data_IF_870779461202
#
_entry.id   IF_870779461202
#
_cell.length_a   1.000
_cell.length_b   1.000
_cell.length_c   1.000
_cell.angle_alpha   90.00
_cell.angle_beta   90.00
_cell.angle_gamma   90.00
#
_symmetry.space_group_name_H-M   'P 1'
#
loop_
_entity.id
_entity.type
_entity.pdbx_description
1 polymer ?
#
# COMPACT_ATOMS: atom_id res chain seq x y z
N UNK A 1 -26.08 -22.92 -3.94
CA UNK A 1 -25.32 -21.54 -2.98
C UNK A 1 -23.96 -21.97 -3.26
N UNK A 2 -23.20 -20.95 -3.95
CA UNK A 2 -21.82 -21.38 -4.70
C UNK A 2 -21.69 -19.94 -4.49
N UNK A 3 -21.44 -19.27 -3.69
CA UNK A 3 -20.31 -18.09 -3.60
C UNK A 3 -19.00 -18.40 -2.93
N UNK A 4 -18.41 -17.67 -3.29
CA UNK A 4 -17.16 -17.49 -2.03
C UNK A 4 -15.63 -18.11 -2.31
N UNK A 5 -15.29 -18.80 -3.84
CA UNK A 5 -14.18 -18.97 -4.54
C UNK A 5 -13.55 -17.81 -5.17
N UNK A 6 -14.13 -16.88 -5.72
CA UNK A 6 -13.60 -15.76 -5.79
C UNK A 6 -11.65 -15.65 -5.59
N UNK A 7 -11.15 -16.36 -6.60
CA UNK A 7 -9.54 -16.10 -6.07
C UNK A 7 -9.56 -14.87 -6.07
N UNK A 8 -8.61 -14.26 -5.07
CA UNK A 8 -7.98 -12.76 -5.27
C UNK A 8 -6.53 -13.00 -5.89
N UNK A 9 -7.18 -12.97 -7.47
CA UNK A 9 -5.88 -13.01 -7.98
C UNK A 9 -5.68 -11.65 -8.67
N UNK A 10 -5.02 -11.14 -7.66
CA UNK A 10 -4.38 -9.16 -8.01
C UNK A 10 -3.03 -9.59 -8.43
N UNK A 11 -3.13 -9.16 -9.73
CA UNK A 11 -1.45 -9.17 -10.52
C UNK A 11 -0.55 -8.11 -9.45
N UNK A 12 0.69 -8.20 -9.09
CA UNK A 12 1.87 -7.16 -9.27
C UNK A 12 1.67 -5.72 -9.49
N UNK A 13 1.09 -6.15 -11.08
CA UNK A 13 1.26 -4.85 -11.71
C UNK A 13 -0.12 -4.08 -11.58
N UNK A 14 -0.86 -5.15 -11.35
CA UNK A 14 -2.83 -4.31 -10.72
C UNK A 14 -2.32 -3.51 -9.33
N UNK A 15 -1.79 -3.87 -8.00
CA UNK A 15 -1.29 -3.87 -6.89
C UNK A 15 -0.36 -2.31 -7.14
N UNK A 16 0.47 -2.92 -8.52
CA UNK A 16 1.36 -1.43 -8.55
C UNK A 16 1.04 -0.29 -8.77
N UNK A 17 -0.34 -0.30 -9.52
CA UNK A 17 -1.13 1.10 -10.32
C UNK A 17 -2.12 1.17 -9.47
N UNK A 18 -3.14 0.45 -8.61
CA UNK A 18 -3.53 0.95 -7.08
C UNK A 18 -3.02 1.84 -6.26
N UNK A 19 -1.62 1.03 -6.07
CA UNK A 19 -0.82 2.14 -5.27
C UNK A 19 -0.22 3.41 -5.82
N UNK A 20 -0.20 3.21 -6.75
CA UNK A 20 0.25 4.96 -7.58
C UNK A 20 -0.81 5.16 -7.49
N UNK A 21 -2.23 5.29 -7.56
CA UNK A 21 -3.51 6.07 -7.38
C UNK A 21 -3.96 6.58 -6.26
N UNK A 22 -3.17 5.76 -4.87
CA UNK A 22 -3.34 6.53 -3.71
C UNK A 22 -2.44 7.35 -3.05
N UNK A 23 -1.55 8.10 -4.39
CA UNK A 23 -0.76 9.11 -3.75
C UNK A 23 -1.76 10.43 -4.53
N UNK A 24 -2.33 10.08 -5.14
CA UNK A 24 -3.47 11.32 -5.42
C UNK A 24 -4.13 11.59 -4.69
N UNK A 25 -5.13 10.51 -4.08
CA UNK A 25 -6.00 11.44 -2.69
C UNK A 25 -5.02 11.93 -1.64
N UNK A 26 -3.78 11.39 -1.03
CA UNK A 26 -3.14 11.83 -0.37
C UNK A 26 -2.40 13.53 -0.85
N UNK A 27 -2.20 13.48 -1.78
CA UNK A 27 -2.01 14.82 -1.93
C UNK A 27 -3.04 15.74 -2.44
N UNK A 28 -4.10 15.32 -2.68
CA UNK A 28 -5.27 16.54 -2.33
C UNK A 28 -5.81 16.84 -0.99
N UNK A 29 -5.79 15.62 -0.03
CA UNK A 29 -6.19 15.60 1.08
C UNK A 29 -4.85 16.93 1.77
N UNK A 30 -3.94 16.35 1.46
CA UNK A 30 -2.57 17.68 1.50
C UNK A 30 -2.98 18.71 1.29
N UNK A 31 -3.23 19.26 0.47
CA UNK A 31 -3.25 20.44 -0.71
C UNK A 31 -4.44 21.11 0.51
N UNK A 32 -5.83 19.94 0.59
CA UNK A 32 -6.78 20.82 1.33
C UNK A 32 -6.61 21.17 2.51
N UNK A 33 -5.84 20.78 3.43
CA UNK A 33 -5.86 20.70 5.04
C UNK A 33 -4.38 21.59 4.94
N UNK A 34 -3.91 21.80 4.02
CA UNK A 34 -2.95 23.22 4.03
C UNK A 34 -3.77 24.44 3.46
N UNK A 35 -4.50 24.53 2.67
CA UNK A 35 -5.20 25.86 1.96
C UNK A 35 -6.44 26.19 3.43
N UNK A 36 -6.84 25.29 4.22
CA UNK A 36 -7.55 25.31 5.09
C UNK A 36 -6.81 26.04 6.31
N UNK A 37 -5.56 25.88 6.52
CA UNK A 37 -5.02 26.38 7.39
C UNK A 37 -4.40 28.05 7.25
N UNK A 38 -4.29 27.37 6.01
CA UNK A 38 -3.80 29.66 5.08
C UNK A 38 -4.95 30.29 5.66
N UNK A 39 -6.02 29.97 5.12
CA UNK A 39 -7.11 30.45 5.04
C UNK A 39 -7.66 30.86 6.60
N UNK A 40 -7.65 30.06 7.18
CA UNK A 40 -7.79 29.93 9.02
C UNK A 40 -7.00 30.97 9.04
N UNK A 41 -5.64 31.19 9.31
CA UNK A 41 -4.43 32.01 9.69
C UNK A 41 -4.57 33.49 8.89
N UNK A 42 -5.19 33.44 8.04
CA UNK A 42 -5.40 34.35 7.19
C UNK A 42 -6.72 35.32 7.73
N UNK A 43 -7.63 34.39 8.38
CA UNK A 43 -9.05 35.15 9.18
C UNK A 43 -8.24 35.59 10.24
N UNK A 44 -7.42 35.51 11.03
CA UNK A 44 -7.29 35.31 12.31
C UNK A 44 -7.73 35.34 13.67
N UNK A 45 -8.14 35.55 14.11
CA UNK A 45 -9.12 35.75 15.69
C UNK A 45 -10.72 35.94 15.25
N UNK A 46 -11.37 35.78 14.72
CA UNK A 46 -12.96 36.21 14.19
C UNK A 46 -13.69 36.46 15.21
N UNK A 47 -13.37 36.21 16.39
CA UNK A 47 -14.73 35.94 17.50
C UNK A 47 -14.37 37.12 18.69
N UNK A 48 -12.88 37.94 18.20
CA UNK A 48 -12.92 39.47 18.98
C UNK A 48 -12.05 39.09 20.37
N UNK A 49 -12.45 39.78 20.95
CA UNK A 49 -11.33 39.81 22.82
C UNK A 49 -11.92 40.05 23.88
N UNK A 50 -12.21 39.06 25.15
CA UNK A 50 -12.95 39.78 25.84
C UNK A 50 -14.20 39.42 26.84
N UNK A 51 -15.08 39.04 25.11
CA UNK A 51 -16.65 38.98 25.76
C UNK A 51 -17.01 37.71 25.79
N UNK A 52 -17.53 37.09 26.90
CA UNK A 52 -18.29 35.77 27.05
C UNK A 52 -18.53 34.96 25.91
N UNK A 53 -18.95 35.54 24.66
CA UNK A 53 -18.91 34.46 23.03
C UNK A 53 -17.72 34.07 22.92
N UNK A 54 -17.05 35.22 22.81
CA UNK A 54 -15.29 35.01 22.31
C UNK A 54 -14.81 34.11 23.22
N UNK A 55 -14.97 33.82 24.39
CA UNK A 55 -14.16 32.71 25.38
C UNK A 55 -14.89 31.35 25.58
N UNK A 56 -15.93 31.27 25.16
CA UNK A 56 -17.32 29.94 24.90
C UNK A 56 -16.72 29.66 23.24
N UNK A 57 -16.38 30.60 22.42
CA UNK A 57 -15.87 30.37 21.02
C UNK A 57 -14.17 29.32 21.18
N UNK A 58 -13.72 30.46 21.90
CA UNK A 58 -12.15 29.90 22.10
C UNK A 58 -11.59 28.38 22.90
N UNK A 59 -12.90 28.46 23.66
CA UNK A 59 -12.98 27.60 24.79
C UNK A 59 -13.26 25.63 23.44
N UNK A 60 -14.57 26.05 22.44
CA UNK A 60 -15.02 24.96 21.73
C UNK A 60 -14.32 24.85 20.24
N UNK A 61 -14.00 25.34 19.68
CA UNK A 61 -13.78 25.90 18.70
C UNK A 61 -12.65 25.91 18.10
N UNK A 62 -11.42 26.15 19.17
CA UNK A 62 -10.34 25.95 19.39
C UNK A 62 -9.68 24.49 18.94
N UNK A 63 -9.96 23.67 19.82
CA UNK A 63 -9.85 22.67 19.98
C UNK A 63 -10.06 21.62 19.17
N UNK A 64 -11.39 22.13 18.53
CA UNK A 64 -12.13 21.01 17.01
C UNK A 64 -11.14 21.09 16.01
N UNK A 65 -10.61 22.67 15.76
CA UNK A 65 -9.94 23.04 14.43
C UNK A 65 -8.78 22.62 14.67
N UNK A 66 -8.26 22.37 15.69
CA UNK A 66 -7.04 21.50 16.02
C UNK A 66 -6.97 20.35 16.03
N UNK A 67 -7.49 19.12 16.29
CA UNK A 67 -8.31 18.23 15.71
C UNK A 67 -8.66 18.01 14.35
N UNK A 68 -8.90 18.69 13.79
CA UNK A 68 -9.23 18.56 12.00
C UNK A 68 -8.00 18.81 12.05
N UNK A 69 -7.37 19.49 11.90
CA UNK A 69 -5.41 19.60 11.50
C UNK A 69 -4.67 18.60 11.26
N UNK A 70 -4.89 17.94 12.80
CA UNK A 70 -5.02 15.97 13.39
C UNK A 70 -4.95 15.48 12.27
N UNK A 71 -6.63 15.09 11.77
CA UNK A 71 -6.71 14.50 11.15
C UNK A 71 -6.36 14.30 9.71
N UNK A 72 -6.04 16.12 9.40
CA UNK A 72 -6.19 15.93 7.56
C UNK A 72 -4.39 15.28 7.93
N UNK A 73 -3.46 15.69 8.72
CA UNK A 73 -1.98 14.61 9.27
C UNK A 73 -2.44 13.05 9.15
N UNK A 74 -3.32 12.45 10.10
CA UNK A 74 -3.40 11.34 10.08
C UNK A 74 -4.31 10.24 8.67
N UNK A 75 -5.00 11.48 8.23
CA UNK A 75 -4.91 10.96 6.66
C UNK A 75 -4.45 10.73 5.44
N UNK A 76 -3.49 11.47 5.57
CA UNK A 76 -2.26 11.73 4.18
C UNK A 76 -1.11 10.49 4.75
N UNK A 77 -1.31 10.35 6.14
CA UNK A 77 0.11 9.23 6.53
C UNK A 77 -0.65 7.77 6.55
N UNK A 78 -2.27 7.54 6.62
CA UNK A 78 -2.65 6.39 6.29
C UNK A 78 -2.87 6.26 4.08
N UNK A 79 -3.42 7.15 3.77
CA UNK A 79 -2.63 6.87 2.39
C UNK A 79 -1.13 6.82 1.88
N UNK A 80 -0.34 7.37 2.32
CA UNK A 80 0.76 6.81 2.32
C UNK A 80 1.17 5.63 2.60
N UNK A 81 1.03 5.37 3.53
CA UNK A 81 1.40 4.10 4.43
C UNK A 81 0.87 2.85 3.47
N UNK A 82 -0.80 2.99 3.19
CA UNK A 82 -1.46 2.52 2.25
C UNK A 82 -0.76 1.81 1.26
N UNK A 83 -0.31 2.80 0.43
CA UNK A 83 0.38 3.06 -1.27
C UNK A 83 1.95 2.12 -0.72
N UNK A 84 2.60 2.34 0.16
CA UNK A 84 3.63 1.77 0.65
C UNK A 84 3.82 0.53 0.68
N UNK A 85 2.88 0.05 1.74
CA UNK A 85 2.81 -1.22 2.10
C UNK A 85 1.87 -2.18 0.74
N UNK A 86 1.21 -1.46 -0.35
CA UNK A 86 0.66 -2.16 -1.22
C UNK A 86 2.06 -2.64 -2.28
N UNK A 87 2.89 -1.27 -2.31
CA UNK A 87 4.08 -1.40 -3.37
C UNK A 87 4.78 -2.57 -2.60
N UNK A 88 5.16 -2.47 -1.67
CA UNK A 88 5.77 -3.90 -0.62
C UNK A 88 5.49 -5.33 -1.04
N UNK A 89 3.70 -5.25 -0.70
CA UNK A 89 3.30 -6.56 -1.09
C UNK A 89 3.26 -7.04 -2.70
N UNK A 90 3.45 -6.16 -3.81
CA UNK A 90 3.59 -6.29 -5.21
C UNK A 90 5.12 -6.87 -5.24
N UNK A 91 6.04 -6.10 -4.88
CA UNK A 91 7.52 -6.76 -4.54
C UNK A 91 7.57 -7.93 -4.12
N UNK A 92 7.11 -8.09 -3.09
CA UNK A 92 7.26 -9.48 -2.66
C UNK A 92 7.18 -10.64 -3.13
N UNK A 93 5.38 -10.37 -3.78
CA UNK A 93 4.50 -11.60 -4.64
C UNK A 93 5.50 -11.68 -6.11
N UNK A 94 6.13 -10.68 -7.00
CA UNK A 94 6.63 -10.53 -8.01
C UNK A 94 8.10 -11.13 -7.74
N UNK A 95 8.50 -11.28 -6.50
CA UNK A 95 10.35 -12.01 -6.47
C UNK A 95 9.49 -13.58 -5.65
N UNK A 96 8.35 -13.86 -5.25
CA UNK A 96 7.84 -15.21 -5.24
C UNK A 96 7.37 -15.86 -6.24
N UNK A 97 7.64 -15.32 -7.39
CA UNK A 97 7.00 -15.77 -8.78
C UNK A 97 8.40 -16.23 -9.32
N UNK A 98 9.29 -15.14 -9.56
CA UNK A 98 10.68 -15.18 -9.65
C UNK A 98 11.23 -17.14 -9.16
N UNK A 99 11.32 -16.96 -7.72
CA UNK A 99 11.73 -17.74 -7.55
C UNK A 99 10.52 -19.93 -7.66
N UNK A 100 9.90 -19.59 -7.70
CA UNK A 100 8.59 -20.21 -8.20
C UNK A 100 8.94 -20.59 -9.55
N UNK A 101 9.61 -19.75 -10.44
CA UNK A 101 9.22 -20.51 -11.80
C UNK A 101 11.01 -20.72 -12.08
N UNK A 102 11.80 -20.49 -11.06
CA UNK A 102 13.17 -20.62 -10.86
C UNK A 102 13.54 -22.81 -10.50
N UNK A 103 12.40 -22.62 -9.26
CA UNK A 103 12.26 -24.02 -8.78
C UNK A 103 11.64 -24.67 -9.64
N UNK A 104 10.60 -23.86 -10.59
CA UNK A 104 10.04 -25.34 -11.47
C UNK A 104 10.61 -25.65 -12.80
N UNK A 105 11.78 -24.75 -12.87
CA UNK A 105 12.63 -25.17 -14.35
C UNK A 105 13.71 -25.79 -14.02
N UNK A 106 14.37 -25.81 -12.25
CA UNK A 106 15.05 -26.99 -12.21
C UNK A 106 14.09 -28.39 -11.84
N UNK A 107 12.83 -28.22 -11.16
CA UNK A 107 12.51 -29.45 -11.31
C UNK A 107 12.29 -30.28 -12.72
N UNK A 108 12.07 -29.06 -13.42
CA UNK A 108 11.92 -29.58 -15.01
C UNK A 108 13.13 -30.31 -15.73
N UNK A 109 14.16 -29.54 -15.31
CA UNK A 109 15.31 -29.99 -15.47
C UNK A 109 15.92 -31.39 -15.07
N UNK A 110 15.55 -31.89 -13.49
CA UNK A 110 15.57 -32.57 -12.63
C UNK A 110 14.95 -34.09 -13.77
N UNK A 111 13.88 -33.94 -13.73
CA UNK A 111 13.22 -35.15 -14.71
C UNK A 111 13.29 -35.09 -16.26
N UNK A 112 13.67 -34.29 -17.01
CA UNK A 112 14.06 -34.49 -18.44
C UNK A 112 15.59 -35.13 -17.87
N UNK A 113 16.73 -34.53 -16.66
CA UNK A 113 18.23 -35.45 -16.67
C UNK A 113 17.93 -36.58 -16.51
N UNK A 114 16.79 -37.49 -15.81
CA UNK A 114 16.92 -39.22 -15.42
C UNK A 114 16.51 -39.95 -16.48
N UNK A 115 16.49 -39.80 -17.56
CA UNK A 115 16.22 -40.27 -19.27
C UNK A 115 16.91 -39.90 -20.69
N UNK A 116 18.38 -40.12 -20.05
CA UNK A 116 19.44 -40.85 -21.27
C UNK A 116 20.07 -42.53 -20.81
N UNK A 117 19.00 -43.38 -21.45
CA UNK A 117 19.71 -44.76 -21.16
C UNK A 117 21.33 -44.66 -21.45
N UNK A 118 22.03 -45.91 -20.59
CA UNK A 118 23.20 -46.84 -21.74
C UNK A 118 23.12 -48.22 -20.64
N UNK A 119 21.99 -48.78 -20.65
CA UNK A 119 22.26 -50.42 -20.75
C UNK A 119 22.88 -50.72 -21.66
N UNK A 120 24.27 -51.14 -22.00
CA UNK A 120 24.77 -52.21 -22.66
C UNK A 120 25.22 -53.38 -21.96
N UNK A 121 25.09 -54.55 -21.29
CA UNK A 121 25.41 -55.34 -21.15
C UNK A 121 26.40 -56.12 -22.14
N UNK A 122 27.93 -56.35 -21.37
CA UNK A 122 28.76 -56.73 -21.37
C UNK A 122 29.80 -58.08 -20.73
N UNK A 123 29.30 -59.23 -20.74
CA UNK A 123 30.78 -60.32 -20.42
C UNK A 123 31.81 -60.36 -19.09
N UNK A 124 31.27 -61.60 -18.33
CA UNK A 124 32.40 -62.16 -17.18
C UNK A 124 33.91 -61.87 -18.33
N UNK A 125 34.75 -62.70 -16.41
CA UNK A 125 36.48 -62.47 -16.90
C UNK A 125 37.01 -61.25 -16.01
N UNK A 126 37.19 -62.15 -14.59
CA UNK A 126 38.16 -63.08 -14.17
C UNK A 126 38.51 -63.42 -12.99
#
# INVERSE_FOLDING_TARGET
MAAEQERLKVSPGEMARVAAALYEPADLTRKTFANLRIQREALGRPWGEGDEIAQAAEKDLVPMIEMLDELGVTLVEAFTHTAENTIATAKSFHAAEEIAVENSNSLRSGFNGSDSGSGSGSSGRR
#
